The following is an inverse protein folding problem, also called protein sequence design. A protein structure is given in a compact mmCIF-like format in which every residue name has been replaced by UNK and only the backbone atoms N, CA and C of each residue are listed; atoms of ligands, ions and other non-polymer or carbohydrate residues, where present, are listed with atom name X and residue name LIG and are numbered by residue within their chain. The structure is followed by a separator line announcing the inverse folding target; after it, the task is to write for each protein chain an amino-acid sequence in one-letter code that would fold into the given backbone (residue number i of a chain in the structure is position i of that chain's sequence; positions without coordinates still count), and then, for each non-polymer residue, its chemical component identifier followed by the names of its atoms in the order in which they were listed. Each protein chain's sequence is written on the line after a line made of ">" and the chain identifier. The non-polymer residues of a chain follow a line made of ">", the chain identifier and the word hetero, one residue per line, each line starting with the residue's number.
data_IF_647556087165
#
_entry.id   IF_647556087165
#
_cell.length_a   1.000
_cell.length_b   1.000
_cell.length_c   1.000
_cell.angle_alpha   90.00
_cell.angle_beta   90.00
_cell.angle_gamma   90.00
#
_symmetry.space_group_name_H-M   'P 1'
#
loop_
_entity.id
_entity.type
_entity.pdbx_description
1 polymer ?
#
# COMPACT_ATOMS: atom_id res chain seq x y z
N UNK A 1 21.98 0.29 -8.15
CA UNK A 1 21.03 1.43 -8.12
C UNK A 1 19.21 1.55 -7.14
N UNK A 2 19.36 1.99 -6.38
CA UNK A 2 17.93 1.70 -5.59
C UNK A 2 16.61 2.41 -6.59
N UNK A 3 15.71 2.19 -5.85
CA UNK A 3 14.62 2.13 -6.95
C UNK A 3 13.73 3.25 -5.31
N UNK A 4 13.93 3.90 -5.08
CA UNK A 4 13.18 4.77 -4.02
C UNK A 4 11.28 4.62 -4.44
N UNK A 5 10.85 4.58 -2.94
CA UNK A 5 9.39 4.77 -3.13
C UNK A 5 8.75 4.54 -1.88
N UNK A 6 7.43 5.16 -1.66
CA UNK A 6 6.40 5.34 -0.08
C UNK A 6 5.35 3.92 -0.88
N UNK A 7 4.89 3.84 0.40
CA UNK A 7 3.73 3.27 0.53
C UNK A 7 2.58 4.23 1.55
N UNK A 8 1.51 4.28 0.88
CA UNK A 8 0.49 5.58 1.80
C UNK A 8 -0.56 4.49 2.11
N UNK A 9 -1.18 4.38 3.30
CA UNK A 9 -2.32 3.54 3.79
C UNK A 9 -2.95 4.97 3.78
N UNK A 10 -3.97 4.84 2.81
CA UNK A 10 -4.66 6.56 3.01
C UNK A 10 -6.53 5.94 2.86
N UNK A 11 -7.38 7.17 3.37
CA UNK A 11 -8.53 6.75 3.45
C UNK A 11 -9.44 7.48 2.49
N UNK A 12 -10.58 7.25 1.67
CA UNK A 12 -11.59 8.07 1.04
C UNK A 12 -11.84 8.89 2.15
N UNK A 13 -12.11 10.45 1.78
CA UNK A 13 -12.71 11.14 2.72
C UNK A 13 -14.57 11.14 2.14
N UNK A 14 -15.27 11.37 3.12
CA UNK A 14 -17.02 11.18 2.59
C UNK A 14 -17.22 12.16 1.94
N UNK A 15 -17.68 11.92 0.81
CA UNK A 15 -18.16 13.09 -0.14
C UNK A 15 -16.84 13.10 -1.15
N UNK A 16 -16.05 12.71 -0.88
CA UNK A 16 -14.32 13.10 -2.31
C UNK A 16 -15.27 12.17 -3.45
N UNK A 17 -14.62 13.01 -4.33
CA UNK A 17 -14.53 12.39 -6.00
C UNK A 17 -13.83 11.24 -6.13
N UNK A 18 -14.05 10.32 -6.73
CA UNK A 18 -13.39 9.24 -7.38
C UNK A 18 -12.30 9.77 -7.92
N UNK A 19 -11.09 9.48 -7.54
CA UNK A 19 -10.12 9.05 -8.10
C UNK A 19 -9.05 8.36 -8.24
N UNK A 20 -7.83 8.42 -8.70
CA UNK A 20 -6.99 7.48 -8.66
C UNK A 20 -6.65 6.81 -7.41
N UNK A 21 -6.19 7.83 -6.12
CA UNK A 21 -5.86 7.36 -5.17
C UNK A 21 -6.95 8.24 -4.24
N UNK A 22 -6.97 8.09 -2.63
CA UNK A 22 -7.71 8.71 -1.63
C UNK A 22 -7.00 9.55 -1.05
N UNK A 23 -7.34 10.34 -0.11
CA UNK A 23 -7.10 11.80 0.16
C UNK A 23 -6.29 11.97 1.43
N UNK A 24 -6.56 10.85 2.04
CA UNK A 24 -5.97 11.47 3.38
C UNK A 24 -5.17 9.74 3.64
N UNK A 25 -4.01 10.28 3.75
CA UNK A 25 -2.72 9.44 4.06
C UNK A 25 -3.11 9.64 5.63
N UNK A 26 -3.26 8.19 6.13
CA UNK A 26 -3.06 7.97 7.70
C UNK A 26 -1.49 7.36 7.98
N UNK A 27 -0.95 6.53 7.00
CA UNK A 27 0.14 5.93 7.18
C UNK A 27 1.07 6.28 6.11
N UNK A 28 2.53 6.40 6.50
CA UNK A 28 3.29 6.93 5.22
C UNK A 28 4.45 5.52 5.69
N UNK A 29 5.05 4.95 4.78
CA UNK A 29 6.22 3.54 4.85
C UNK A 29 7.30 4.13 3.85
N UNK A 30 8.19 4.73 3.76
CA UNK A 30 9.29 4.87 2.86
C UNK A 30 10.25 3.48 2.65
N UNK A 31 10.09 2.93 1.73
CA UNK A 31 10.89 1.41 0.93
C UNK A 31 12.07 2.21 0.08
N UNK A 32 13.03 1.80 0.69
CA UNK A 32 14.34 2.36 -0.17
C UNK A 32 15.18 1.23 -1.40
N UNK A 33 14.61 0.31 -1.52
CA UNK A 33 15.19 -0.87 -2.02
C UNK A 33 13.68 -1.50 -3.03
N UNK A 34 14.01 -1.16 -4.35
CA UNK A 34 13.06 -2.48 -5.18
C UNK A 34 11.51 -1.84 -5.39
N UNK A 35 11.19 -0.36 -5.35
CA UNK A 35 9.90 0.34 -5.56
C UNK A 35 9.23 0.02 -7.12
N UNK A 36 9.90 -0.05 -7.88
CA UNK A 36 9.48 -0.23 -9.21
C UNK A 36 8.16 -1.71 -9.04
N UNK A 37 7.08 -1.10 -9.84
CA UNK A 37 5.74 -2.12 -9.79
C UNK A 37 6.09 -3.50 -10.15
N UNK A 38 6.77 -4.20 -10.67
CA UNK A 38 6.97 -5.81 -10.22
C UNK A 38 7.64 -6.04 -9.22
N UNK A 39 8.49 -5.20 -8.40
CA UNK A 39 9.27 -5.30 -7.00
C UNK A 39 8.36 -5.20 -6.02
N UNK A 40 8.73 -4.43 -4.87
CA UNK A 40 8.02 -4.29 -4.18
C UNK A 40 6.29 -4.33 -4.20
N UNK A 41 5.51 -3.04 -5.08
CA UNK A 41 4.51 -3.33 -4.99
C UNK A 41 4.02 -4.88 -5.13
N UNK A 42 4.30 -5.71 -5.93
CA UNK A 42 3.84 -6.87 -6.32
C UNK A 42 3.94 -7.93 -5.06
N UNK A 43 5.51 -7.77 -4.39
CA UNK A 43 5.55 -8.51 -3.53
C UNK A 43 4.18 -8.26 -2.19
N UNK A 44 3.75 -6.51 -1.81
CA UNK A 44 2.67 -5.77 -1.04
C UNK A 44 1.46 -6.50 -1.31
N UNK A 45 1.19 -6.56 -2.90
CA UNK A 45 0.02 -7.12 -3.32
C UNK A 45 -0.27 -8.64 -2.95
N UNK A 46 0.57 -9.37 -3.13
CA UNK A 46 1.09 -10.59 -2.84
C UNK A 46 0.40 -10.99 -1.14
N UNK A 47 0.80 -10.19 -0.16
CA UNK A 47 0.42 -10.19 1.39
C UNK A 47 -0.99 -9.87 1.36
N UNK A 48 -1.52 -8.57 0.30
CA UNK A 48 -2.61 -7.98 0.58
C UNK A 48 -4.16 -8.37 -0.19
N UNK A 49 -3.61 -9.75 -1.13
CA UNK A 49 -4.59 -9.64 -1.63
C UNK A 49 -5.94 -10.81 -1.07
N UNK A 50 -5.66 -11.24 0.40
CA UNK A 50 -6.85 -11.77 1.21
C UNK A 50 -7.22 -11.27 1.99
N UNK A 51 -6.52 -9.95 2.87
CA UNK A 51 -6.96 -9.47 3.62
C UNK A 51 -8.13 -8.65 3.55
N UNK A 52 -9.14 -7.98 4.62
CA UNK A 52 -10.21 -7.45 4.64
C UNK A 52 -9.80 -6.48 5.69
N UNK A 53 -9.83 -5.11 5.94
CA UNK A 53 -10.21 -3.72 6.57
C UNK A 53 -11.35 -4.25 7.26
N UNK A 54 -11.29 -4.09 8.51
CA UNK A 54 -12.90 -4.05 8.97
C UNK A 54 -12.69 -2.67 10.38
N UNK A 55 -13.85 -2.69 11.25
CA UNK A 55 -14.00 -1.78 12.06
C UNK A 55 -14.06 -2.63 12.86
N UNK A 56 -13.42 -2.65 14.22
CA UNK A 56 -13.74 -3.79 15.08
C UNK A 56 -13.63 -5.33 14.60
N UNK A 57 -12.63 -6.46 14.86
CA UNK A 57 -12.51 -7.66 15.11
C UNK A 57 -13.55 -8.71 15.58
N UNK A 58 -14.17 -9.58 14.77
CA UNK A 58 -14.89 -10.23 15.27
C UNK A 58 -15.01 -11.16 15.82
N UNK A 59 -16.00 -11.29 17.00
CA UNK A 59 -15.56 -12.56 18.34
C UNK A 59 -15.35 -13.97 17.44
N UNK A 60 -14.56 -14.83 17.63
CA UNK A 60 -13.78 -16.21 16.85
C UNK A 60 -13.83 -15.65 15.44
N UNK A 61 -13.30 -17.27 15.09
CA UNK A 61 -12.79 -17.25 13.70
C UNK A 61 -11.77 -16.78 13.34
N UNK A 62 -10.69 -17.16 11.92
CA UNK A 62 -9.82 -16.76 11.43
C UNK A 62 -9.33 -15.27 11.62
N UNK A 63 -8.33 -14.76 12.23
CA UNK A 63 -8.23 -13.19 11.81
C UNK A 63 -6.87 -12.96 11.14
N UNK A 64 -6.42 -14.30 10.47
CA UNK A 64 -5.00 -14.10 9.85
C UNK A 64 -4.62 -13.11 9.22
N UNK A 65 -6.15 -12.68 8.46
CA UNK A 65 -6.40 -12.10 6.97
C UNK A 65 -6.78 -11.23 7.53
N UNK A 66 -7.01 -9.99 8.59
CA UNK A 66 -7.75 -9.03 9.19
C UNK A 66 -7.19 -8.11 9.42
N UNK A 67 -7.62 -7.29 9.22
CA UNK A 67 -6.68 -5.52 9.70
C UNK A 67 -7.55 -5.10 10.73
N UNK A 68 -7.98 -4.50 11.99
CA UNK A 68 -8.45 -3.58 12.07
C UNK A 68 -8.19 -1.69 11.62
N UNK A 69 -8.38 -1.90 10.76
CA UNK A 69 -8.43 -0.15 10.25
C UNK A 69 -6.90 -0.05 9.22
N UNK A 70 -6.96 0.93 8.89
CA UNK A 70 -5.36 1.17 7.80
C UNK A 70 -4.18 1.70 9.00
N UNK A 71 -4.21 1.68 9.87
CA UNK A 71 -3.14 1.57 10.66
C UNK A 71 -2.68 0.08 11.10
N UNK A 72 -3.53 -0.36 11.64
CA UNK A 72 -3.41 -1.75 12.10
C UNK A 72 -2.45 -2.69 11.04
N UNK A 73 -3.67 -2.41 9.64
CA UNK A 73 -2.47 -3.03 8.05
C UNK A 73 -0.93 -2.66 8.14
N UNK A 74 -0.75 -0.98 8.20
CA UNK A 74 0.52 -0.86 8.32
C UNK A 74 0.92 -1.55 9.18
N UNK A 75 0.93 -1.99 10.43
CA UNK A 75 1.71 -2.53 11.29
C UNK A 75 1.90 -4.12 11.35
N UNK A 76 0.97 -4.66 10.42
CA UNK A 76 1.15 -5.97 9.96
C UNK A 76 2.07 -6.03 8.77
N UNK A 77 1.75 -4.77 7.72
CA UNK A 77 2.94 -4.98 6.80
C UNK A 77 4.37 -4.47 6.86
N UNK A 78 4.61 -3.97 8.38
CA UNK A 78 5.51 -3.87 8.76
C UNK A 78 6.81 -4.84 9.17
N UNK A 79 5.35 -5.48 9.91
CA UNK A 79 5.75 -6.53 10.97
C UNK A 79 6.42 -8.12 10.15
N UNK A 80 5.73 -8.09 8.43
CA UNK A 80 5.65 -8.94 7.54
C UNK A 80 6.97 -8.69 6.86
N UNK A 81 7.45 -7.30 6.37
CA UNK A 81 8.40 -7.14 5.27
C UNK A 81 9.82 -6.56 6.44
N UNK A 82 9.92 -6.22 7.28
CA UNK A 82 10.82 -5.88 8.45
C UNK A 82 12.04 -6.72 8.44
N UNK A 83 12.71 -6.20 7.54
CA UNK A 83 14.29 -8.11 8.27
C UNK A 83 15.52 -7.03 9.23
N UNK A 84 15.39 -6.50 9.61
CA UNK A 84 16.39 -5.84 10.45
C UNK A 84 16.81 -4.17 10.00
N UNK A 85 17.67 -3.55 10.37
CA UNK A 85 17.89 -2.15 9.93
C UNK A 85 17.90 -1.75 8.63
N UNK A 86 17.39 -0.25 8.26
CA UNK A 86 17.43 0.09 6.61
C UNK A 86 16.31 -0.37 5.88
N UNK A 87 16.04 0.20 4.79
CA UNK A 87 15.37 -0.31 3.70
C UNK A 87 13.99 0.51 4.23
N UNK A 88 13.01 -0.44 4.69
CA UNK A 88 11.54 0.18 5.51
C UNK A 88 12.15 0.97 6.57
N UNK A 89 11.05 2.42 6.62
CA UNK A 89 10.96 3.53 7.68
C UNK A 89 9.76 3.75 8.01
N UNK A 90 9.19 3.86 9.15
CA UNK A 90 8.05 4.42 9.28
C UNK A 90 8.52 6.26 9.15
N UNK A 91 7.75 6.57 8.62
CA UNK A 91 7.38 8.40 8.21
C UNK A 91 5.85 8.75 8.88
N UNK A 92 6.34 10.00 8.96
CA UNK A 92 4.91 11.24 9.13
C UNK A 92 4.13 10.89 7.86
N UNK A 93 2.93 11.35 8.11
CA UNK A 93 1.71 11.16 7.01
C UNK A 93 2.05 11.94 5.80
N UNK A 94 2.59 12.87 6.32
CA UNK A 94 3.44 14.79 5.23
C UNK A 94 4.66 14.29 5.12
N UNK A 95 5.22 13.62 5.39
CA UNK A 95 7.03 13.75 4.54
C UNK A 95 6.91 13.47 3.38
N UNK A 96 7.42 14.38 3.03
CA UNK A 96 8.20 14.99 1.32
C UNK A 96 9.38 14.64 1.04
N UNK A 97 9.67 13.90 -0.09
CA UNK A 97 10.86 13.15 -0.34
C UNK A 97 11.16 13.64 -2.05
N UNK A 98 12.07 14.14 -2.56
CA UNK A 98 12.39 14.80 -3.81
C UNK A 98 13.04 13.58 -4.67
N UNK A 99 13.43 12.13 -3.71
CA UNK A 99 14.13 11.55 -5.05
C UNK A 99 13.48 9.99 -5.04
N UNK A 100 11.90 10.26 -4.80
CA UNK A 100 10.87 9.11 -4.63
C UNK A 100 10.04 9.21 -6.33
N UNK A 101 10.66 7.56 -6.53
CA UNK A 101 10.28 7.44 -8.03
C UNK A 101 8.87 6.63 -8.33
N UNK A 102 8.18 6.28 -7.31
CA UNK A 102 6.75 5.56 -7.07
C UNK A 102 6.44 5.84 -5.51
N UNK A 103 4.86 5.67 -5.68
CA UNK A 103 4.04 6.15 -4.45
C UNK A 103 3.27 4.84 -4.85
N UNK A 104 3.18 3.71 -3.78
CA UNK A 104 1.88 2.65 -3.63
C UNK A 104 0.81 3.44 -3.06
N UNK A 105 -0.49 3.47 -3.26
CA UNK A 105 -1.23 3.87 -2.43
C UNK A 105 -2.20 2.36 -2.08
N UNK A 106 -2.62 2.07 -0.96
CA UNK A 106 -3.51 0.77 -0.42
C UNK A 106 -4.10 1.74 0.36
N UNK A 107 -5.49 1.24 -0.05
CA UNK A 107 -6.70 1.60 1.04
C UNK A 107 -7.57 0.45 1.15
N UNK A 108 -8.54 0.21 1.97
CA UNK A 108 -9.69 -0.78 2.26
C UNK A 108 -10.83 -0.03 2.06
N UNK A 109 -11.94 -1.07 1.62
CA UNK A 109 -13.54 -0.37 1.72
C UNK A 109 -14.20 -1.56 2.91
N UNK A 110 -14.64 -0.91 3.67
CA UNK A 110 -15.33 -1.44 4.62
C UNK A 110 -15.71 -3.48 4.20
N UNK A 111 -14.81 -4.30 4.86
CA UNK A 111 -15.25 -5.54 4.64
C UNK A 111 -15.20 -6.13 2.97
N UNK A 112 -15.10 -5.02 2.16
CA UNK A 112 -14.81 -5.31 1.11
C UNK A 112 -13.52 -5.98 0.12
N UNK A 113 -12.34 -5.60 0.95
CA UNK A 113 -11.30 -5.92 0.40
C UNK A 113 -10.44 -4.90 0.31
N UNK A 114 -9.45 -5.32 -0.18
CA UNK A 114 -8.77 -3.72 -0.56
C UNK A 114 -8.01 -3.57 -1.76
N UNK A 115 -8.13 -1.76 -1.89
CA UNK A 115 -7.57 -1.54 -3.74
C UNK A 115 -6.57 -0.98 -3.63
N UNK A 116 -5.68 -1.11 -4.04
CA UNK A 116 -4.40 -0.49 -4.92
C UNK A 116 -4.01 0.28 -6.30
N UNK A 117 -2.94 1.54 -6.11
CA UNK A 117 -2.74 2.37 -7.20
C UNK A 117 -1.49 2.44 -6.68
N UNK A 118 -0.75 2.77 -8.39
CA UNK A 118 0.54 3.40 -7.89
C UNK A 118 0.76 4.15 -9.23
N UNK A 119 1.34 5.98 -8.43
CA UNK A 119 1.70 6.59 -8.98
C UNK A 119 3.01 6.47 -9.25
N UNK A 120 3.76 6.91 -10.81
CA UNK A 120 4.77 7.15 -11.19
C UNK A 120 5.34 8.84 -11.39
N UNK A 121 5.81 9.37 -10.00
CA UNK A 121 6.58 10.34 -9.79
C UNK A 121 7.51 11.03 -11.13
N UNK A 122 7.87 10.69 -12.24
CA UNK A 122 8.95 10.97 -13.10
C UNK A 122 7.88 11.46 -14.05
N UNK A 123 6.92 10.23 -14.54
CA UNK A 123 6.07 10.72 -15.47
C UNK A 123 4.97 11.71 -14.82
N UNK A 124 4.43 11.68 -13.56
CA UNK A 124 3.43 12.19 -12.75
C UNK A 124 1.88 12.02 -13.50
N UNK A 125 2.20 10.65 -13.44
CA UNK A 125 0.75 9.62 -13.74
C UNK A 125 0.46 8.81 -12.77
N UNK A 126 -0.52 8.64 -12.69
CA UNK A 126 -1.39 6.94 -11.94
C UNK A 126 -1.13 5.94 -13.15
N UNK A 127 -0.46 4.59 -12.71
CA UNK A 127 0.03 3.73 -13.91
C UNK A 127 -0.77 2.81 -13.37
N UNK A 128 -1.60 2.71 -12.10
CA UNK A 128 -2.36 1.55 -12.16
C UNK A 128 -3.47 1.58 -10.71
N UNK A 129 -4.77 1.25 -11.36
CA UNK A 129 -6.09 1.30 -9.77
C UNK A 129 -6.40 0.21 -10.16
N UNK A 130 -6.26 -0.82 -8.97
CA UNK A 130 -7.52 -2.17 -9.02
C UNK A 130 -7.09 -2.90 -7.85
N UNK A 131 -7.46 -4.20 -7.76
CA UNK A 131 -7.39 -4.77 -6.64
C UNK A 131 -5.76 -5.92 -6.60
N UNK A 132 -5.66 -6.34 -5.88
CA UNK A 132 -4.05 -6.97 -5.41
C UNK A 132 -3.57 -7.94 -6.56
N UNK A 133 -4.79 -8.70 -6.65
CA UNK A 133 -4.73 -9.67 -7.62
C UNK A 133 -4.68 -9.21 -9.29
N UNK A 134 -5.18 -8.04 -9.47
CA UNK A 134 -4.66 -7.44 -10.96
C UNK A 134 -3.42 -6.90 -10.89
N UNK A 135 -2.58 -6.08 -9.53
CA UNK A 135 -1.40 -5.56 -9.82
C UNK A 135 -0.97 -7.16 -9.85
N UNK A 136 -1.05 -8.23 -9.48
CA UNK A 136 0.56 -9.11 -9.36
C UNK A 136 0.20 -9.39 -10.90
N UNK A 137 -1.35 -9.55 -11.73
CA UNK A 137 -1.03 -9.59 -12.86
C UNK A 137 -0.87 -9.23 -14.11
N UNK A 138 -0.83 -7.95 -13.70
CA UNK A 138 0.08 -6.94 -14.73
C UNK A 138 1.52 -6.83 -14.61
N UNK A 139 2.08 -6.92 -13.23
CA UNK A 139 3.39 -6.67 -13.35
C UNK A 139 4.68 -7.72 -12.74
N UNK A 140 3.78 -8.78 -12.47
CA UNK A 140 4.24 -10.21 -11.75
C UNK A 140 5.41 -10.94 -13.19
N UNK A 141 5.88 -10.53 -14.40
CA UNK A 141 6.21 -11.21 -15.24
C UNK A 141 6.96 -10.04 -15.89
N UNK A 142 6.80 -8.89 -15.31
CA UNK A 142 7.47 -7.56 -16.07
C UNK A 142 9.07 -6.85 -15.56
N UNK A 143 9.86 -6.49 -15.91
CA UNK A 143 11.23 -6.72 -15.89
C UNK A 143 11.53 -5.42 -15.82
#
# INVERSE_FOLDING_TARGET
>A
MSTRSVVRFAKREEGGSFSEHPERVEVQVYKHYDGYPSGHPVALAEFLKDFKVVNGVPFGGDHSRMANGLGCLAAQYVAAFKEGPGDIYIENQDTQHGDIEYVTYVWGDDGKGIWMSIFDTCEEECIFVGKPQELIDKYEYDD
#
